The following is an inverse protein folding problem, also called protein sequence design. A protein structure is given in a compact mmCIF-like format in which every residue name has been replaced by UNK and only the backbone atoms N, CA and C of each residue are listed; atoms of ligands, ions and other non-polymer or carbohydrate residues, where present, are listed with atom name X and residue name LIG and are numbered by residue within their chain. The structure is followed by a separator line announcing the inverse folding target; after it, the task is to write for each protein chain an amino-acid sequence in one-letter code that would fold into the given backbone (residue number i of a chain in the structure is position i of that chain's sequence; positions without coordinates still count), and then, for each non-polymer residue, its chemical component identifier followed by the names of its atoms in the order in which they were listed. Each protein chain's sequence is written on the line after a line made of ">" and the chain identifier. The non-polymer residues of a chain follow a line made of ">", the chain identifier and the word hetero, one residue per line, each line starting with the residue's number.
data_IF_810063900125
#
_entry.id   IF_810063900125
#
_cell.length_a   1.000
_cell.length_b   1.000
_cell.length_c   1.000
_cell.angle_alpha   90.00
_cell.angle_beta   90.00
_cell.angle_gamma   90.00
#
_symmetry.space_group_name_H-M   'P 1'
#
loop_
_entity.id
_entity.type
_entity.pdbx_description
1 polymer ?
#
# COMPACT_ATOMS: atom_id res chain seq x y z
N UNK A 1 18.91 67.87 10.30
CA UNK A 1 17.78 68.10 11.61
C UNK A 1 17.75 66.64 12.14
N UNK A 2 18.69 65.97 12.78
CA UNK A 2 18.45 65.64 14.44
C UNK A 2 17.17 65.65 14.58
N UNK A 3 16.71 64.64 16.06
CA UNK A 3 16.01 64.53 16.86
C UNK A 3 15.04 63.11 16.99
N UNK A 4 15.43 62.31 18.09
CA UNK A 4 15.90 61.78 19.25
C UNK A 4 16.04 60.57 19.25
N UNK A 5 16.78 59.78 19.25
CA UNK A 5 17.45 59.28 20.44
C UNK A 5 16.86 59.02 21.60
N UNK A 6 16.44 58.08 22.49
CA UNK A 6 16.27 57.75 24.15
C UNK A 6 14.52 57.99 24.25
N UNK A 7 14.08 56.18 24.74
CA UNK A 7 14.05 56.43 26.41
C UNK A 7 13.49 55.09 26.00
N UNK A 8 13.98 54.07 26.55
CA UNK A 8 14.39 54.01 27.97
C UNK A 8 14.12 52.61 28.72
N UNK A 9 14.60 51.39 28.80
CA UNK A 9 14.47 50.32 29.43
C UNK A 9 13.55 50.82 30.84
N UNK A 10 12.92 49.66 31.44
CA UNK A 10 12.28 49.21 32.66
C UNK A 10 12.05 47.75 32.78
N UNK A 11 13.08 46.97 33.04
CA UNK A 11 12.68 46.04 34.27
C UNK A 11 11.22 45.92 35.01
N UNK A 12 10.85 44.57 34.89
CA UNK A 12 10.81 43.79 35.83
C UNK A 12 11.27 42.53 36.12
N UNK A 13 11.57 42.00 36.70
CA UNK A 13 12.26 41.03 37.54
C UNK A 13 11.19 40.73 38.45
N UNK A 14 11.12 38.99 38.17
CA UNK A 14 10.36 38.29 39.65
C UNK A 14 9.62 37.24 38.95
N UNK A 15 10.19 36.12 39.11
CA UNK A 15 10.88 35.52 40.52
C UNK A 15 11.29 33.97 39.82
N UNK A 16 12.69 33.64 40.20
CA UNK A 16 12.97 32.07 40.13
C UNK A 16 11.90 31.45 41.10
N UNK A 17 11.65 29.89 40.84
CA UNK A 17 11.03 28.90 41.77
C UNK A 17 11.98 27.62 40.82
N UNK A 18 13.20 27.31 41.29
CA UNK A 18 13.54 26.08 40.92
C UNK A 18 12.94 25.11 41.55
N UNK A 19 12.85 23.79 41.14
CA UNK A 19 12.63 22.40 41.41
C UNK A 19 13.32 21.53 40.58
N UNK A 20 14.63 21.32 41.02
CA UNK A 20 15.35 20.41 40.64
C UNK A 20 14.69 19.09 41.60
N UNK A 21 14.10 17.87 40.56
CA UNK A 21 13.49 16.48 41.18
C UNK A 21 14.24 15.76 39.90
N UNK A 22 15.41 15.43 40.35
CA UNK A 22 16.03 14.27 39.43
C UNK A 22 15.62 13.15 40.01
N UNK A 23 15.01 12.53 38.87
CA UNK A 23 14.95 11.19 38.80
C UNK A 23 15.22 10.21 37.46
N UNK A 24 16.47 9.62 37.37
CA UNK A 24 16.61 8.81 36.32
C UNK A 24 15.49 7.77 35.63
N UNK A 25 15.12 7.54 34.39
CA UNK A 25 14.65 6.51 34.13
C UNK A 25 14.64 6.75 32.64
N UNK A 26 15.63 6.18 32.28
CA UNK A 26 15.23 5.58 30.82
C UNK A 26 13.99 5.55 30.43
N UNK A 27 13.22 6.19 29.45
CA UNK A 27 12.26 5.56 28.59
C UNK A 27 12.40 5.51 27.55
N UNK A 28 12.22 4.80 27.03
CA UNK A 28 12.14 3.74 25.76
C UNK A 28 10.97 4.72 25.27
N UNK A 29 10.71 5.84 24.24
CA UNK A 29 9.44 6.40 24.22
C UNK A 29 8.69 5.38 22.73
N UNK A 30 7.96 4.12 23.54
CA UNK A 30 7.25 3.46 22.93
C UNK A 30 6.25 4.70 22.48
N UNK A 31 6.05 4.83 20.55
CA UNK A 31 4.84 5.70 20.62
C UNK A 31 3.65 4.91 20.13
N UNK A 32 3.01 5.21 21.45
CA UNK A 32 1.65 4.85 22.46
C UNK A 32 0.43 5.09 21.13
N UNK A 33 0.27 4.13 20.91
CA UNK A 33 -1.28 4.54 20.28
C UNK A 33 -2.10 5.81 20.00
N UNK A 34 -2.00 6.68 19.32
CA UNK A 34 -2.61 7.54 18.86
C UNK A 34 -4.01 7.08 18.29
N UNK A 35 -5.05 7.20 18.28
CA UNK A 35 -5.90 6.96 17.47
C UNK A 35 -6.08 8.48 16.66
N UNK A 36 -5.37 8.29 15.53
CA UNK A 36 -5.29 9.57 15.22
C UNK A 36 -6.60 9.99 14.32
N UNK A 37 -6.89 11.32 15.25
CA UNK A 37 -8.39 12.34 15.13
C UNK A 37 -8.09 12.66 13.85
N UNK A 38 -7.20 12.52 12.78
CA UNK A 38 -7.17 13.37 11.62
C UNK A 38 -8.43 12.63 10.79
N UNK A 39 -8.78 14.21 10.28
CA UNK A 39 -10.31 14.22 9.55
C UNK A 39 -9.89 13.39 7.95
N UNK A 40 -8.75 13.35 7.62
CA UNK A 40 -8.44 12.38 6.66
C UNK A 40 -7.89 10.96 6.74
N UNK A 41 -7.48 9.83 5.86
CA UNK A 41 -7.48 8.78 5.34
C UNK A 41 -6.32 9.36 4.26
N UNK A 42 -5.12 9.11 4.06
CA UNK A 42 -4.16 9.15 3.01
C UNK A 42 -3.82 7.52 2.66
N UNK A 43 -3.95 7.00 1.65
CA UNK A 43 -3.97 6.14 1.18
C UNK A 43 -2.80 5.99 -0.32
N UNK A 44 -1.28 5.27 0.00
CA UNK A 44 -0.32 5.27 -1.09
C UNK A 44 -0.57 4.49 -1.88
N UNK A 45 -0.20 4.52 -2.93
CA UNK A 45 -0.81 3.23 -3.89
C UNK A 45 0.26 3.88 -5.31
N UNK A 46 0.64 2.77 -6.17
CA UNK A 46 1.28 2.94 -7.84
C UNK A 46 -0.34 3.30 -8.33
N UNK A 47 0.17 4.52 -9.19
CA UNK A 47 -1.06 5.12 -10.35
C UNK A 47 -0.88 4.08 -11.35
N UNK A 48 -0.21 3.39 -11.66
CA UNK A 48 0.12 2.90 -12.94
C UNK A 48 0.22 1.14 -12.90
N UNK A 49 -0.82 0.84 -11.71
CA UNK A 49 -1.10 -0.21 -11.44
C UNK A 49 -2.62 -0.94 -11.83
N UNK A 50 -3.51 -0.97 -13.12
CA UNK A 50 -4.24 -1.29 -13.30
C UNK A 50 -4.69 -3.26 -12.49
N UNK A 51 -5.69 -3.61 -12.26
CA UNK A 51 -6.93 -2.81 -12.08
C UNK A 51 -6.87 -1.92 -11.10
N UNK A 52 -5.95 -2.37 -10.19
CA UNK A 52 -6.04 -2.28 -8.48
C UNK A 52 -5.85 -0.61 -8.08
N UNK A 53 -4.83 0.20 -9.21
CA UNK A 53 -5.19 1.46 -8.72
C UNK A 53 -4.48 2.23 -10.36
N UNK A 54 -4.99 2.76 -11.16
CA UNK A 54 -4.28 3.82 -12.06
C UNK A 54 -5.43 4.52 -12.40
N UNK A 55 -5.27 5.95 -13.52
CA UNK A 55 -5.64 7.07 -14.24
C UNK A 55 -6.46 6.38 -14.81
N UNK A 56 -7.46 6.59 -14.72
CA UNK A 56 -8.85 6.84 -15.62
C UNK A 56 -8.93 7.71 -16.72
N UNK A 57 -9.45 7.11 -17.96
CA UNK A 57 -9.89 8.27 -19.19
C UNK A 57 -10.31 9.17 -18.97
N UNK A 58 -10.83 9.64 -17.83
CA UNK A 58 -11.57 11.24 -17.34
C UNK A 58 -10.42 11.84 -16.35
N UNK A 59 -9.34 11.08 -16.62
CA UNK A 59 -7.66 11.98 -15.20
C UNK A 59 -8.29 11.48 -14.08
N UNK A 60 -9.17 11.09 -13.18
CA UNK A 60 -9.31 10.82 -12.59
C UNK A 60 -8.55 9.37 -11.82
N UNK A 61 -8.34 9.55 -10.47
CA UNK A 61 -7.54 8.15 -9.74
C UNK A 61 -9.08 7.33 -9.75
N UNK A 62 -8.66 6.12 -9.84
CA UNK A 62 -9.87 4.69 -10.38
C UNK A 62 -9.30 3.80 -10.24
N UNK A 63 -9.88 2.49 -10.12
CA UNK A 63 -9.05 1.30 -9.47
C UNK A 63 -9.95 0.47 -8.49
N UNK A 64 -9.74 -0.65 -8.10
CA UNK A 64 -10.47 -1.40 -7.07
C UNK A 64 -10.25 -1.41 -5.89
N UNK A 65 -8.84 -0.90 -5.57
CA UNK A 65 -7.91 -0.96 -4.11
C UNK A 65 -8.61 0.51 -3.97
N UNK A 66 -8.92 1.37 -5.14
CA UNK A 66 -8.95 2.94 -4.81
C UNK A 66 -10.50 3.24 -4.70
N UNK A 67 -11.28 2.16 -4.90
CA UNK A 67 -12.74 2.72 -4.22
C UNK A 67 -13.20 1.79 -3.51
N UNK A 68 -12.56 0.54 -2.98
CA UNK A 68 -12.41 0.46 -1.65
C UNK A 68 -11.87 1.14 -0.51
N UNK A 69 -10.96 1.73 -0.95
CA UNK A 69 -10.11 2.54 0.39
C UNK A 69 -11.50 3.76 -0.05
N UNK A 70 -11.57 4.73 -0.75
CA UNK A 70 -13.00 5.63 -0.79
C UNK A 70 -14.04 5.48 0.17
N UNK A 71 -14.67 4.11 -0.54
CA UNK A 71 -15.50 3.27 0.66
C UNK A 71 -15.54 3.28 2.12
N UNK A 72 -14.40 2.40 2.21
CA UNK A 72 -13.72 2.38 3.78
C UNK A 72 -13.77 3.94 4.06
N UNK A 73 -12.91 4.83 3.46
CA UNK A 73 -12.91 6.26 4.01
C UNK A 73 -13.79 7.10 4.83
N UNK A 74 -15.18 7.06 3.96
CA UNK A 74 -16.87 7.04 3.75
C UNK A 74 -17.33 6.50 5.17
N UNK A 75 -16.80 5.75 5.27
CA UNK A 75 -17.76 4.82 6.34
C UNK A 75 -16.81 4.91 7.81
N UNK A 76 -15.73 5.11 7.87
CA UNK A 76 -14.91 5.79 9.00
C UNK A 76 -15.44 7.08 9.21
N UNK A 77 -15.99 7.98 8.22
CA UNK A 77 -16.08 9.61 8.35
C UNK A 77 -15.18 10.50 8.30
N UNK A 78 -14.09 9.61 7.56
CA UNK A 78 -13.00 10.50 6.94
C UNK A 78 -12.87 11.16 5.88
N UNK A 79 -12.20 11.46 5.54
CA UNK A 79 -11.50 12.27 3.69
C UNK A 79 -10.67 11.31 3.28
N UNK A 80 -10.90 11.00 2.24
CA UNK A 80 -10.01 9.96 1.23
C UNK A 80 -8.88 11.36 1.13
N UNK A 81 -7.66 10.75 1.24
CA UNK A 81 -6.36 11.59 0.15
C UNK A 81 -6.02 10.33 -0.62
N UNK A 82 -6.18 10.52 -2.12
CA UNK A 82 -4.95 9.42 -2.76
C UNK A 82 -4.24 9.78 -3.55
N UNK A 83 -2.94 9.10 -2.47
CA UNK A 83 -1.58 9.69 -2.32
C UNK A 83 -0.71 8.76 -3.72
N UNK A 84 -0.47 9.35 -4.96
CA UNK A 84 0.46 8.12 -6.13
C UNK A 84 1.67 8.22 -5.46
N UNK A 85 2.64 7.06 -5.43
CA UNK A 85 3.78 7.21 -4.94
C UNK A 85 4.47 6.27 -6.08
N UNK A 86 5.60 6.66 -5.80
CA UNK A 86 6.70 6.02 -6.60
C UNK A 86 6.68 4.24 -5.56
N UNK A 87 6.59 3.35 -6.58
CA UNK A 87 6.27 2.09 -5.13
C UNK A 87 7.83 1.40 -4.84
N UNK A 88 8.62 1.79 -5.14
CA UNK A 88 10.41 1.49 -4.32
C UNK A 88 10.41 2.37 -2.94
N UNK A 89 9.44 3.66 -3.51
CA UNK A 89 9.88 4.44 -1.88
C UNK A 89 8.44 4.22 -0.79
N UNK A 90 7.64 3.39 -1.49
CA UNK A 90 6.35 3.45 -0.21
C UNK A 90 6.99 3.18 1.54
N UNK A 91 8.12 2.33 1.69
CA UNK A 91 8.47 2.12 2.81
C UNK A 91 8.47 3.41 3.52
N UNK A 92 9.60 4.61 3.03
CA UNK A 92 9.70 5.60 2.83
C UNK A 92 8.72 6.62 3.43
N UNK A 93 7.70 6.16 2.40
CA UNK A 93 6.24 7.70 2.52
C UNK A 93 5.69 7.18 3.75
N UNK A 94 5.07 5.83 4.29
CA UNK A 94 4.71 5.55 5.36
C UNK A 94 5.81 5.41 6.56
N UNK A 95 6.99 5.78 6.59
CA UNK A 95 7.60 5.81 7.73
C UNK A 95 7.89 7.29 7.69
N UNK A 96 7.76 8.10 6.99
CA UNK A 96 7.88 9.69 7.43
C UNK A 96 6.08 9.94 7.89
N UNK A 97 4.90 9.40 7.75
CA UNK A 97 3.71 9.32 7.97
C UNK A 97 2.72 10.52 6.70
N UNK A 98 3.62 10.43 5.80
CA UNK A 98 3.06 11.58 4.24
C UNK A 98 1.77 10.26 3.79
N UNK A 99 1.79 8.88 3.97
CA UNK A 99 0.69 8.18 3.95
C UNK A 99 0.04 7.41 5.27
N UNK A 100 -0.83 6.90 5.51
CA UNK A 100 -1.43 6.32 6.31
C UNK A 100 -1.36 5.02 6.16
N UNK A 101 -1.63 4.37 5.10
CA UNK A 101 -1.33 2.82 4.28
C UNK A 101 -0.87 3.21 3.22
N UNK A 102 -0.40 1.40 2.67
CA UNK A 102 -0.24 1.25 1.57
C UNK A 102 -1.35 0.16 1.10
N UNK A 103 -1.81 0.17 -0.03
CA UNK A 103 -3.07 -0.09 -0.40
C UNK A 103 -3.62 -0.21 -2.05
N UNK A 104 -2.76 -1.22 -2.68
CA UNK A 104 -2.84 -1.15 -3.78
C UNK A 104 -2.04 -2.94 -4.66
N UNK A 105 -3.25 -3.67 -4.06
CA UNK A 105 -2.64 -5.15 -4.55
C UNK A 105 -1.37 -5.44 -3.55
N UNK A 106 -1.58 -4.97 -2.42
CA UNK A 106 -0.02 -5.25 -1.45
C UNK A 106 -0.05 -6.20 -0.97
N UNK A 107 1.15 -7.23 -1.55
CA UNK A 107 1.71 -8.94 -1.05
C UNK A 107 2.17 -9.14 0.02
N UNK A 108 1.38 -9.77 0.91
CA UNK A 108 1.65 -9.72 2.85
C UNK A 108 2.66 -10.82 2.88
N UNK A 109 3.12 -11.76 2.17
CA UNK A 109 3.62 -13.10 2.13
C UNK A 109 4.97 -12.20 2.20
N UNK A 110 5.76 -12.72 3.04
CA UNK A 110 7.28 -12.43 3.00
C UNK A 110 7.24 -11.31 3.90
N UNK A 111 6.45 -10.57 4.12
CA UNK A 111 6.16 -9.34 4.59
C UNK A 111 6.11 -9.16 6.27
N UNK A 112 5.21 -10.15 6.76
CA UNK A 112 4.36 -10.64 7.26
C UNK A 112 4.83 -9.74 8.78
N UNK A 113 5.87 -9.43 9.17
CA UNK A 113 6.65 -8.86 10.52
C UNK A 113 7.02 -7.29 9.93
N UNK A 114 7.22 -6.72 8.76
CA UNK A 114 7.33 -5.68 8.41
C UNK A 114 6.35 -4.46 8.06
N UNK A 115 4.99 -4.99 8.46
CA UNK A 115 3.58 -3.47 8.55
C UNK A 115 2.80 -4.44 9.57
N UNK A 116 2.14 -3.82 10.13
CA UNK A 116 0.71 -4.28 10.53
C UNK A 116 -0.15 -4.60 9.21
N UNK A 117 -0.50 -5.57 9.27
CA UNK A 117 -1.81 -6.06 8.43
C UNK A 117 -2.79 -6.04 8.58
N UNK A 118 -4.28 -6.01 7.98
CA UNK A 118 -5.48 -6.32 7.66
C UNK A 118 -5.32 -7.68 7.21
N UNK A 119 -6.66 -8.58 7.65
CA UNK A 119 -6.49 -9.71 7.63
C UNK A 119 -6.43 -9.40 5.77
N UNK A 120 -5.79 -10.74 4.84
CA UNK A 120 -5.51 -10.36 3.61
C UNK A 120 -7.64 -10.50 2.99
N UNK A 121 -7.48 -10.23 2.25
CA UNK A 121 -8.98 -9.38 1.25
C UNK A 121 -9.27 -10.23 -0.17
N UNK A 122 -7.80 -10.63 -0.29
CA UNK A 122 -8.01 -11.06 -1.87
C UNK A 122 -6.93 -12.02 -2.13
N UNK A 123 -7.16 -13.39 -2.66
CA UNK A 123 -5.71 -13.73 -2.80
C UNK A 123 -5.87 -13.73 -4.19
N UNK A 124 -4.07 -13.90 -4.70
CA UNK A 124 -3.54 -13.46 -5.93
C UNK A 124 -2.20 -14.71 -6.38
N UNK A 125 -2.10 -14.39 -7.37
CA UNK A 125 -0.96 -15.42 -8.48
C UNK A 125 0.16 -14.75 -9.08
N UNK A 126 2.04 -14.79 -9.00
CA UNK A 126 2.30 -14.45 -9.58
C UNK A 126 2.73 -15.16 -11.04
N UNK A 127 2.79 -14.54 -12.08
CA UNK A 127 2.63 -15.64 -13.53
C UNK A 127 3.20 -14.34 -14.34
N UNK A 128 3.55 -15.82 -15.41
CA UNK A 128 4.41 -15.01 -16.43
C UNK A 128 3.58 -14.54 -17.57
N UNK A 129 4.05 -13.44 -18.40
CA UNK A 129 3.47 -13.26 -19.63
C UNK A 129 4.40 -13.07 -20.90
N UNK A 130 4.34 -14.08 -21.82
CA UNK A 130 5.13 -14.28 -23.13
C UNK A 130 4.70 -13.61 -24.21
N UNK A 131 5.33 -13.23 -25.33
CA UNK A 131 4.26 -13.14 -26.64
C UNK A 131 4.75 -14.89 -27.39
N UNK A 132 2.96 -15.08 -27.85
CA UNK A 132 2.56 -16.18 -28.25
C UNK A 132 3.93 -16.87 -29.26
N UNK A 133 4.59 -15.98 -29.73
CA UNK A 133 5.44 -16.29 -31.00
C UNK A 133 7.49 -16.40 -30.67
N UNK A 134 7.55 -16.39 -29.59
CA UNK A 134 8.80 -16.66 -28.54
C UNK A 134 9.12 -17.73 -28.64
N UNK A 135 8.48 -18.59 -28.84
CA UNK A 135 8.93 -20.38 -28.61
C UNK A 135 8.53 -20.95 -27.24
N UNK A 136 8.24 -19.87 -25.90
CA UNK A 136 8.35 -20.16 -24.02
C UNK A 136 6.78 -20.28 -23.82
N UNK A 137 7.01 -21.54 -23.43
CA UNK A 137 5.49 -22.04 -23.06
C UNK A 137 5.86 -22.66 -21.64
N UNK A 138 6.97 -22.81 -20.71
CA UNK A 138 7.30 -23.20 -19.66
C UNK A 138 8.13 -22.27 -18.57
N UNK A 139 8.23 -22.14 -17.45
CA UNK A 139 8.70 -21.73 -16.70
C UNK A 139 10.51 -21.78 -16.94
N UNK A 140 10.81 -23.42 -17.44
CA UNK A 140 12.06 -23.76 -17.50
C UNK A 140 12.40 -22.84 -18.93
N UNK A 141 11.65 -22.66 -19.73
CA UNK A 141 12.00 -21.90 -21.23
C UNK A 141 12.48 -20.30 -20.90
N UNK A 142 12.39 -19.87 -19.64
CA UNK A 142 12.99 -18.27 -19.60
C UNK A 142 14.12 -18.91 -18.80
N UNK A 143 15.05 -19.69 -18.87
CA UNK A 143 16.14 -19.91 -18.33
C UNK A 143 17.27 -19.64 -19.02
N UNK A 144 18.00 -18.71 -18.86
CA UNK A 144 18.97 -17.39 -19.73
C UNK A 144 18.36 -15.91 -20.35
N UNK A 145 17.03 -16.21 -20.46
CA UNK A 145 15.70 -15.20 -20.65
C UNK A 145 15.81 -13.53 -19.72
N UNK A 146 16.03 -12.80 -20.47
CA UNK A 146 15.76 -11.14 -19.43
C UNK A 146 14.21 -11.12 -19.31
N UNK A 147 13.72 -10.79 -17.96
CA UNK A 147 12.47 -10.13 -17.93
C UNK A 147 12.37 -9.63 -16.93
N UNK A 148 11.31 -8.50 -17.24
CA UNK A 148 11.09 -7.56 -17.07
C UNK A 148 10.26 -7.52 -15.96
N UNK A 149 10.77 -6.95 -14.55
CA UNK A 149 9.64 -6.74 -13.53
C UNK A 149 9.57 -5.55 -12.93
N UNK A 150 8.87 -5.01 -11.86
CA UNK A 150 9.12 -3.83 -11.39
C UNK A 150 9.73 -4.21 -10.09
N UNK A 151 10.72 -2.94 -9.49
CA UNK A 151 11.61 -2.73 -8.72
C UNK A 151 10.92 -2.72 -7.35
N UNK A 152 11.54 -3.77 -6.28
CA UNK A 152 10.50 -4.27 -5.15
C UNK A 152 9.26 -4.34 -5.06
N UNK A 153 8.81 -4.88 -5.83
CA UNK A 153 7.89 -5.93 -6.21
C UNK A 153 7.89 -7.21 -5.54
N UNK A 154 6.76 -8.02 -5.53
CA UNK A 154 6.84 -9.45 -4.84
C UNK A 154 7.04 -10.50 -5.90
N UNK A 155 6.47 -9.73 -7.09
CA UNK A 155 7.79 -10.56 -8.53
C UNK A 155 9.05 -10.42 -8.32
N UNK A 156 9.67 -9.71 -8.06
CA UNK A 156 11.38 -9.35 -7.97
C UNK A 156 11.56 -10.28 -6.87
N UNK A 157 10.36 -10.39 -5.65
CA UNK A 157 11.05 -10.65 -4.11
C UNK A 157 11.51 -12.69 -4.53
N UNK A 158 9.73 -13.23 -5.85
CA UNK A 158 9.93 -14.37 -5.58
C UNK A 158 10.81 -14.98 -6.73
N UNK A 159 11.35 -14.02 -7.83
CA UNK A 159 12.45 -14.53 -8.72
C UNK A 159 14.13 -14.83 -8.07
N UNK A 160 14.38 -13.83 -7.24
CA UNK A 160 14.87 -14.07 -6.27
C UNK A 160 15.59 -14.73 -5.21
N UNK A 161 14.34 -15.67 -5.54
CA UNK A 161 14.39 -16.82 -3.65
C UNK A 161 14.98 -17.77 -5.14
N UNK A 162 15.70 -19.20 -3.93
CA UNK A 162 16.78 -19.86 -4.40
C UNK A 162 15.99 -21.17 -5.51
N UNK A 163 14.70 -21.44 -5.05
CA UNK A 163 13.44 -22.20 -5.94
C UNK A 163 13.69 -21.25 -7.83
N UNK A 164 13.85 -20.14 -8.00
CA UNK A 164 13.35 -19.29 -8.79
C UNK A 164 14.92 -18.69 -9.63
N UNK A 165 16.00 -18.72 -9.10
CA UNK A 165 17.21 -17.85 -9.44
C UNK A 165 17.07 -18.06 -10.79
N UNK A 166 17.03 -18.65 -11.75
CA UNK A 166 17.31 -18.92 -13.19
C UNK A 166 16.12 -17.93 -13.75
N UNK A 167 15.47 -17.28 -13.10
CA UNK A 167 13.88 -16.84 -13.62
C UNK A 167 13.65 -15.16 -13.17
N UNK A 168 13.56 -14.51 -13.83
CA UNK A 168 13.08 -13.06 -14.02
C UNK A 168 11.90 -12.91 -14.36
N UNK A 169 10.71 -12.15 -13.71
CA UNK A 169 9.17 -12.33 -14.17
C UNK A 169 8.78 -10.99 -14.35
N UNK A 170 7.83 -10.77 -15.29
CA UNK A 170 7.14 -9.21 -14.95
C UNK A 170 5.38 -9.45 -15.08
N UNK A 171 5.02 -8.39 -14.43
CA UNK A 171 3.83 -8.63 -13.86
C UNK A 171 2.47 -7.90 -14.15
N UNK A 172 0.73 -7.93 -13.41
CA UNK A 172 -0.01 -7.47 -13.82
C UNK A 172 -0.76 -7.81 -15.20
N UNK A 173 -0.08 -8.99 -15.69
CA UNK A 173 -0.02 -9.48 -16.72
C UNK A 173 -1.86 -9.52 -17.65
N UNK A 174 -3.05 -9.83 -16.68
CA UNK A 174 -3.79 -10.03 -17.76
C UNK A 174 -4.49 -8.53 -18.01
N UNK A 175 -4.52 -7.41 -17.29
CA UNK A 175 -5.01 -6.12 -17.74
C UNK A 175 -3.80 -5.50 -18.76
N UNK A 176 -2.44 -6.24 -18.86
CA UNK A 176 -1.44 -5.50 -20.08
C UNK A 176 -1.65 -5.71 -20.97
N UNK A 177 -2.55 -7.04 -21.00
CA UNK A 177 -2.77 -7.69 -22.21
C UNK A 177 -4.01 -7.71 -22.67
N UNK A 178 -5.18 -7.13 -22.01
CA UNK A 178 -6.67 -6.59 -22.67
C UNK A 178 -6.29 -6.14 -24.40
N UNK A 179 -6.89 -6.66 -25.39
CA UNK A 179 -7.18 -5.91 -26.04
C UNK A 179 -5.77 -6.19 -27.19
N UNK A 180 -4.87 -7.31 -26.42
CA UNK A 180 -3.51 -8.14 -27.32
C UNK A 180 -2.93 -9.88 -26.94
N UNK A 181 -4.53 -10.27 -26.48
CA UNK A 181 -4.43 -11.58 -26.34
C UNK A 181 -4.42 -12.17 -27.76
N UNK A 182 -4.04 -11.81 -28.59
CA UNK A 182 -3.57 -12.46 -30.37
C UNK A 182 -1.92 -12.00 -30.11
N UNK A 183 -1.25 -11.57 -28.98
CA UNK A 183 -0.05 -11.32 -29.40
C UNK A 183 0.63 -12.03 -28.49
N UNK A 184 -0.04 -11.87 -27.40
CA UNK A 184 0.47 -12.41 -25.64
C UNK A 184 -0.17 -13.59 -25.11
N UNK A 185 0.29 -14.48 -24.41
CA UNK A 185 -0.15 -15.51 -23.46
C UNK A 185 0.47 -15.33 -22.27
N UNK A 186 -0.19 -15.64 -21.21
CA UNK A 186 0.17 -16.05 -19.63
C UNK A 186 0.58 -17.33 -20.14
N UNK A 187 1.58 -17.90 -19.09
CA UNK A 187 1.80 -19.47 -18.81
C UNK A 187 1.17 -20.52 -17.68
N UNK A 188 0.59 -21.11 -18.12
CA UNK A 188 0.27 -21.90 -17.05
C UNK A 188 0.72 -22.12 -15.58
N UNK A 189 1.29 -21.74 -15.59
CA UNK A 189 2.79 -22.60 -14.40
C UNK A 189 2.59 -21.26 -13.75
N UNK A 190 2.30 -20.94 -12.33
CA UNK A 190 2.76 -19.81 -11.50
C UNK A 190 4.04 -20.04 -10.81
N UNK A 191 5.00 -18.49 -10.76
CA UNK A 191 5.67 -18.63 -9.78
C UNK A 191 5.41 -18.53 -8.68
N UNK A 192 4.28 -18.10 -7.62
CA UNK A 192 4.33 -18.08 -6.48
C UNK A 192 2.53 -17.92 -6.20
N UNK A 193 1.88 -18.10 -5.18
CA UNK A 193 0.32 -17.99 -4.57
C UNK A 193 0.49 -16.93 -3.74
N UNK A 194 0.27 -15.92 -3.13
CA UNK A 194 0.48 -14.68 -2.80
C UNK A 194 -1.40 -14.14 -2.20
N UNK A 195 -1.64 -13.16 -0.91
CA UNK A 195 -2.41 -12.94 -0.22
C UNK A 195 -2.24 -11.08 -0.56
N UNK A 196 -3.05 -10.85 -0.92
CA UNK A 196 -3.20 -8.86 -0.70
C UNK A 196 -4.03 -8.65 0.38
N UNK A 197 -3.23 -7.52 0.76
CA UNK A 197 -4.06 -6.76 2.43
C UNK A 197 -3.44 -5.45 2.52
N UNK A 198 -3.87 -4.88 3.02
CA UNK A 198 -3.41 -3.36 3.52
C UNK A 198 -2.10 -3.22 4.00
N UNK A 199 -1.63 -2.75 4.39
CA UNK A 199 -0.62 -2.43 5.01
C UNK A 199 -0.17 -1.58 5.95
N UNK A 200 -0.28 -0.85 6.64
CA UNK A 200 0.31 -0.35 7.57
C UNK A 200 1.90 0.08 8.38
N UNK A 201 1.97 1.45 8.91
CA UNK A 201 3.04 1.48 9.89
C UNK A 201 3.32 0.46 10.85
N UNK A 202 4.55 -0.31 11.06
CA UNK A 202 5.06 -1.33 11.84
C UNK A 202 3.97 -0.53 13.48
N UNK A 203 3.21 -1.81 14.30
CA UNK A 203 2.56 -0.81 15.16
C UNK A 203 1.26 -0.16 15.02
N UNK A 204 0.73 0.57 14.32
CA UNK A 204 -0.21 1.15 13.92
C UNK A 204 -1.83 0.16 13.87
N UNK A 205 -1.99 -0.23 15.12
CA UNK A 205 -3.43 -1.59 15.41
C UNK A 205 -4.48 -0.34 14.93
N UNK A 206 -4.33 0.52 15.86
CA UNK A 206 -5.60 1.21 15.81
C UNK A 206 -6.09 1.52 14.83
N UNK A 207 -5.60 2.30 13.41
CA UNK A 207 -5.92 2.46 11.95
C UNK A 207 -6.27 1.31 11.56
N UNK A 208 -5.44 -0.01 11.33
CA UNK A 208 -5.63 -1.03 11.19
C UNK A 208 -6.73 -1.76 11.75
N UNK A 209 -7.13 -1.45 12.73
CA UNK A 209 -8.32 -2.26 13.18
C UNK A 209 -9.51 -1.71 12.86
N UNK A 210 -9.75 -0.20 12.53
CA UNK A 210 -10.86 0.62 11.86
C UNK A 210 -11.02 0.43 10.37
N UNK A 211 -9.97 0.18 9.67
CA UNK A 211 -9.75 -0.40 8.50
C UNK A 211 -10.42 -1.73 8.08
N UNK A 212 -9.70 -3.01 8.97
CA UNK A 212 -10.29 -3.56 9.16
C UNK A 212 -11.62 -4.23 9.36
N UNK A 213 -12.42 -3.67 10.20
CA UNK A 213 -13.81 -3.80 10.88
C UNK A 213 -14.54 -3.06 9.84
N UNK A 214 -14.21 -1.95 8.46
CA UNK A 214 -14.97 -1.55 8.09
C UNK A 214 -14.60 -2.33 6.85
N UNK A 215 -13.99 -3.20 6.62
CA UNK A 215 -14.20 -3.90 5.31
C UNK A 215 -15.18 -5.27 5.32
N UNK A 216 -15.13 -5.57 6.72
CA UNK A 216 -15.99 -6.95 7.56
C UNK A 216 -17.58 -6.24 7.09
N UNK A 217 -17.68 -5.04 7.25
CA UNK A 217 -19.05 -4.65 7.19
C UNK A 217 -19.69 -4.07 6.06
N UNK A 218 -18.12 -4.40 5.03
CA UNK A 218 -18.66 -3.88 3.96
C UNK A 218 -18.87 -5.48 2.97
N UNK A 219 -18.12 -6.28 3.41
CA UNK A 219 -18.18 -7.85 3.28
C UNK A 219 -19.63 -8.08 3.34
N UNK A 220 -20.48 -7.78 4.73
CA UNK A 220 -22.03 -8.24 5.44
C UNK A 220 -22.77 -7.82 4.69
N UNK A 221 -22.53 -6.58 4.25
CA UNK A 221 -23.86 -5.23 3.56
C UNK A 221 -23.96 -6.06 1.92
N UNK A 222 -22.79 -6.69 1.68
CA UNK A 222 -22.56 -6.98 0.03
C UNK A 222 -21.77 -5.74 -0.74
N UNK A 223 -21.45 -4.86 -0.22
CA UNK A 223 -20.56 -3.62 -0.84
C UNK A 223 -19.38 -4.07 -1.76
N UNK A 224 -18.45 -5.21 -0.58
CA UNK A 224 -17.06 -5.51 -1.13
C UNK A 224 -16.95 -6.47 -2.64
N UNK A 225 -18.60 -7.66 -2.80
CA UNK A 225 -18.80 -8.23 -3.84
C UNK A 225 -18.83 -7.08 -5.01
N UNK A 226 -19.85 -5.96 -4.84
CA UNK A 226 -20.02 -4.90 -6.03
C UNK A 226 -18.92 -4.91 -6.35
N UNK A 227 -18.50 -3.64 -6.04
CA UNK A 227 -17.20 -3.35 -6.30
C UNK A 227 -16.12 -4.46 -6.83
N UNK A 228 -16.15 -5.85 -6.77
CA UNK A 228 -15.21 -6.75 -6.90
C UNK A 228 -15.89 -7.06 -8.32
N UNK A 229 -16.95 -7.32 -8.71
CA UNK A 229 -17.60 -7.64 -9.83
C UNK A 229 -17.26 -6.39 -10.95
N UNK A 230 -17.83 -5.58 -10.55
CA UNK A 230 -17.45 -4.74 -11.28
C UNK A 230 -15.94 -4.45 -11.90
N UNK A 231 -14.96 -4.87 -11.39
CA UNK A 231 -13.90 -5.01 -11.96
C UNK A 231 -13.21 -6.46 -12.64
N UNK A 232 -13.38 -7.59 -11.54
CA UNK A 232 -13.20 -8.83 -12.03
C UNK A 232 -14.21 -9.68 -12.79
N UNK A 233 -15.51 -8.97 -12.58
CA UNK A 233 -16.79 -10.23 -12.86
C UNK A 233 -17.19 -11.30 -12.49
N UNK A 234 -16.69 -11.27 -10.72
CA UNK A 234 -17.19 -12.00 -9.93
C UNK A 234 -16.04 -11.51 -8.33
N UNK A 235 -16.73 -12.15 -7.28
CA UNK A 235 -16.66 -12.07 -6.12
C UNK A 235 -14.88 -12.07 -5.77
N UNK A 236 -13.98 -11.47 -5.32
CA UNK A 236 -12.70 -12.15 -4.65
C UNK A 236 -12.43 -12.22 -3.11
N UNK A 237 -13.14 -12.01 -2.64
CA UNK A 237 -13.25 -11.51 -1.30
C UNK A 237 -12.79 -12.73 -0.51
N UNK A 238 -11.58 -12.93 0.29
CA UNK A 238 -11.12 -13.82 1.30
C UNK A 238 -11.66 -13.36 2.46
N UNK A 239 -12.02 -12.10 3.23
CA UNK A 239 -12.42 -11.85 4.35
C UNK A 239 -13.65 -12.50 5.15
N UNK A 240 -13.32 -13.17 6.13
CA UNK A 240 -13.98 -14.28 6.88
C UNK A 240 -14.54 -15.74 6.23
N UNK A 241 -13.79 -16.24 5.30
CA UNK A 241 -14.03 -17.45 4.88
C UNK A 241 -13.05 -18.54 5.79
#
# INVERSE_FOLDING_TARGET
>A
GDFMKKFMALLLVAGMTLSLTACGGSTDTAKTDQADGKDTFTVGFDQDFPPFGYVGDDGEFTGFDIEMATECAARMGKKIVLQPIDWDAKDMELEAGTIDCIWNGFTMNGREDQYTWTDPYMDNSQVVVVKKDSGINTLADLARKVVEVQKESAAETALNDEEHADLMASFVAQFQIEGKEDQYQILDETISSEQYAVGFFLGNTALRDEVQSTLLEMVEDGTFAEISNQYFGYDVCTLGK
#
